data_IF_314934810433
#
_entry.id   IF_314934810433
#
_cell.length_a   1.000
_cell.length_b   1.000
_cell.length_c   1.000
_cell.angle_alpha   90.00
_cell.angle_beta   90.00
_cell.angle_gamma   90.00
#
_symmetry.space_group_name_H-M   'P 1'
#
loop_
_entity.id
_entity.type
_entity.pdbx_description
1 polymer ?
#
# COMPACT_ATOMS: atom_id res chain seq x y z
N UNK A 1 -14.39 25.28 28.06
CA UNK A 1 -14.46 25.35 26.26
C UNK A 1 -13.43 24.80 26.12
N UNK A 2 -11.84 25.19 26.45
CA UNK A 2 -11.18 24.60 25.61
C UNK A 2 -10.97 23.35 25.55
N UNK A 3 -10.72 22.80 27.37
CA UNK A 3 -10.77 21.12 27.30
C UNK A 3 -11.87 20.16 26.62
N UNK A 4 -12.67 20.78 26.53
CA UNK A 4 -14.31 20.36 25.39
C UNK A 4 -13.90 20.36 23.65
N UNK A 5 -13.29 21.49 23.72
CA UNK A 5 -12.73 21.05 21.91
C UNK A 5 -11.61 20.51 22.12
N UNK A 6 -10.23 20.64 22.88
CA UNK A 6 -9.40 19.25 22.76
C UNK A 6 -9.90 17.79 23.10
N UNK A 7 -11.10 17.34 23.83
CA UNK A 7 -11.59 15.70 23.79
C UNK A 7 -12.12 15.83 22.58
N UNK A 8 -13.05 16.62 22.01
CA UNK A 8 -13.54 16.30 20.88
C UNK A 8 -12.35 16.22 19.29
N UNK A 9 -11.61 16.71 19.27
CA UNK A 9 -10.17 16.85 18.36
C UNK A 9 -10.02 15.31 18.76
N UNK A 10 -9.66 14.85 19.96
CA UNK A 10 -9.13 13.47 20.03
C UNK A 10 -10.11 12.41 19.59
N UNK A 11 -11.18 12.55 19.91
CA UNK A 11 -12.25 11.33 19.64
C UNK A 11 -12.22 11.56 18.07
N UNK A 12 -12.23 12.69 17.36
CA UNK A 12 -12.21 12.72 16.08
C UNK A 12 -10.88 11.74 15.51
N UNK A 13 -10.09 12.51 16.14
CA UNK A 13 -8.34 12.21 15.48
C UNK A 13 -8.50 10.40 15.76
N UNK A 14 -9.37 9.31 16.77
CA UNK A 14 -8.80 8.18 16.95
C UNK A 14 -9.98 7.79 15.81
N UNK A 15 -11.33 8.46 15.81
CA UNK A 15 -12.37 7.68 15.04
C UNK A 15 -11.85 7.69 13.27
N UNK A 16 -11.20 9.13 13.31
CA UNK A 16 -10.83 9.32 11.56
C UNK A 16 -9.35 8.28 11.46
N UNK A 17 -8.67 7.72 12.35
CA UNK A 17 -7.73 7.41 12.02
C UNK A 17 -8.12 5.47 11.70
N UNK A 18 -9.05 5.00 12.93
CA UNK A 18 -9.14 3.29 13.15
C UNK A 18 -10.67 2.85 12.33
N UNK A 19 -11.84 3.79 12.32
CA UNK A 19 -13.17 3.65 11.38
C UNK A 19 -13.01 3.40 10.18
N UNK A 20 -13.41 2.27 9.97
CA UNK A 20 -13.81 2.18 8.10
C UNK A 20 -14.70 2.91 7.44
N UNK A 21 -15.55 3.94 8.29
CA UNK A 21 -16.40 5.07 7.52
C UNK A 21 -16.06 6.18 8.77
N UNK A 22 -14.42 7.03 7.98
CA UNK A 22 -13.85 8.22 9.06
C UNK A 22 -14.96 9.65 9.35
N UNK A 23 -15.96 9.56 8.29
CA UNK A 23 -17.10 10.89 8.00
C UNK A 23 -18.28 10.20 9.01
N UNK A 24 -18.68 9.24 9.40
CA UNK A 24 -19.53 8.66 9.89
C UNK A 24 -19.26 8.66 11.77
N UNK A 25 -19.37 10.39 12.54
CA UNK A 25 -19.23 10.24 13.81
C UNK A 25 -20.03 9.78 14.53
N UNK A 26 -21.23 9.04 14.15
CA UNK A 26 -22.06 8.97 15.10
C UNK A 26 -21.78 8.38 16.42
N UNK A 27 -21.98 8.24 17.47
CA UNK A 27 -21.82 7.06 19.00
C UNK A 27 -22.32 6.19 18.43
N UNK A 28 -21.92 5.10 18.02
CA UNK A 28 -22.53 3.84 17.55
C UNK A 28 -21.57 2.87 19.11
N UNK A 29 -22.32 2.32 19.09
CA UNK A 29 -21.80 1.21 20.16
C UNK A 29 -19.99 0.90 19.88
N UNK A 30 -19.79 -0.02 18.65
CA UNK A 30 -18.67 -0.03 18.29
C UNK A 30 -17.67 1.22 18.34
N UNK A 31 -18.02 2.29 17.54
CA UNK A 31 -17.01 3.40 17.89
C UNK A 31 -16.64 4.02 19.71
N UNK A 32 -17.71 3.65 20.16
CA UNK A 32 -17.43 3.72 21.83
C UNK A 32 -16.20 3.01 22.37
N UNK A 33 -16.95 1.70 22.21
CA UNK A 33 -15.84 0.45 21.97
C UNK A 33 -14.31 0.34 21.79
N UNK A 34 -14.13 1.24 20.47
CA UNK A 34 -13.05 1.78 19.61
C UNK A 34 -12.52 2.89 20.75
N UNK A 35 -12.94 3.52 20.73
CA UNK A 35 -12.43 5.32 21.76
C UNK A 35 -12.13 4.41 23.14
N UNK A 36 -13.25 3.56 23.86
CA UNK A 36 -12.31 2.94 25.04
C UNK A 36 -11.16 2.28 24.89
N UNK A 37 -10.87 1.16 23.96
CA UNK A 37 -9.85 0.10 23.88
C UNK A 37 -8.70 1.64 23.44
N UNK A 38 -8.65 2.09 22.55
CA UNK A 38 -7.63 3.30 22.16
C UNK A 38 -7.57 4.14 22.80
N UNK A 39 -7.93 4.60 24.00
CA UNK A 39 -7.22 5.12 25.21
C UNK A 39 -7.06 4.50 25.83
N UNK A 40 -6.98 3.13 26.05
CA UNK A 40 -6.59 2.18 27.20
C UNK A 40 -5.16 2.10 26.89
N UNK A 41 -4.81 2.06 25.54
CA UNK A 41 -3.48 1.52 25.20
C UNK A 41 -2.72 3.02 24.66
N UNK A 42 -1.34 2.70 24.99
CA UNK A 42 -0.49 4.12 24.59
C UNK A 42 0.10 3.50 23.32
N UNK A 43 0.18 2.42 22.98
CA UNK A 43 0.90 2.00 21.59
C UNK A 43 -0.39 2.87 20.72
N UNK A 44 -1.98 2.70 20.49
CA UNK A 44 -2.72 2.85 19.62
C UNK A 44 -2.61 4.39 19.68
N UNK A 45 -2.78 4.53 20.41
CA UNK A 45 -2.64 6.02 20.59
C UNK A 45 -1.76 6.99 20.14
N UNK A 46 -0.38 6.34 20.15
CA UNK A 46 1.01 6.99 19.04
C UNK A 46 0.56 6.35 17.90
N UNK A 47 0.36 5.31 17.40
CA UNK A 47 0.30 5.12 16.21
C UNK A 47 -1.24 5.84 15.32
N UNK A 48 -2.40 6.17 16.12
CA UNK A 48 -3.49 7.16 15.90
C UNK A 48 -3.16 8.86 15.22
N UNK A 49 -1.71 9.25 15.69
CA UNK A 49 -1.08 10.33 15.54
C UNK A 49 -0.44 10.36 14.27
N UNK A 50 -0.08 9.22 13.56
CA UNK A 50 0.60 8.72 12.47
C UNK A 50 -0.49 8.75 11.12
N UNK A 51 -1.43 7.37 11.56
CA UNK A 51 -2.41 6.90 10.74
C UNK A 51 -3.01 7.82 10.34
N UNK A 52 -4.11 8.72 10.52
CA UNK A 52 -4.36 9.77 10.13
C UNK A 52 -3.97 10.77 9.01
N UNK A 53 -2.86 11.34 8.97
CA UNK A 53 -1.55 11.60 8.27
C UNK A 53 -1.84 10.90 7.09
N UNK A 54 -0.93 9.56 7.15
CA UNK A 54 -1.22 8.68 6.41
C UNK A 54 -2.01 8.66 4.92
N UNK A 55 -3.31 8.27 6.03
CA UNK A 55 -4.60 8.33 5.20
C UNK A 55 -5.33 9.46 4.53
N UNK A 56 -4.90 10.68 5.16
CA UNK A 56 -4.52 12.30 4.27
C UNK A 56 -3.91 11.96 2.90
N UNK A 57 -2.72 12.07 3.05
CA UNK A 57 -1.57 11.57 2.18
C UNK A 57 -1.92 10.58 0.65
N UNK A 58 -2.77 9.87 1.46
CA UNK A 58 -3.42 8.37 0.35
C UNK A 58 -4.47 9.03 -0.60
N UNK A 59 -5.61 9.30 0.47
CA UNK A 59 -6.34 10.08 -0.03
C UNK A 59 -6.26 11.12 -1.18
N UNK A 60 -5.41 11.85 -0.96
CA UNK A 60 -4.58 13.11 -2.10
C UNK A 60 -3.96 11.95 -3.50
N UNK A 61 -3.02 10.93 -3.14
CA UNK A 61 -2.59 10.10 -3.87
C UNK A 61 -3.18 9.88 -4.90
N UNK A 62 -4.45 9.23 -4.09
CA UNK A 62 -5.45 8.53 -5.13
C UNK A 62 -6.37 9.54 -6.08
N UNK A 63 -6.92 10.74 -5.53
CA UNK A 63 -7.03 11.57 -6.53
C UNK A 63 -6.32 12.14 -7.74
N UNK A 64 -4.61 12.34 -7.14
CA UNK A 64 -4.07 12.49 -8.38
C UNK A 64 -3.71 11.32 -9.51
N UNK A 65 -3.56 9.73 -8.81
CA UNK A 65 -3.60 9.09 -9.66
C UNK A 65 -4.64 8.88 -10.53
N UNK A 66 -5.86 9.14 -9.97
CA UNK A 66 -7.27 9.47 -10.81
C UNK A 66 -7.29 10.48 -12.05
N UNK A 67 -6.79 11.49 -11.74
CA UNK A 67 -6.10 12.39 -12.40
C UNK A 67 -5.32 12.14 -14.04
N UNK A 68 -4.19 11.35 -13.67
CA UNK A 68 -3.70 10.19 -14.93
C UNK A 68 -4.14 9.26 -15.11
N UNK A 69 -5.36 8.96 -14.35
CA UNK A 69 -5.89 7.24 -15.11
C UNK A 69 -6.95 8.41 -16.45
N UNK A 70 -7.26 9.23 -16.64
CA UNK A 70 -7.53 9.30 -17.78
C UNK A 70 -6.71 9.34 -19.07
N UNK A 71 -6.26 8.39 -19.27
CA UNK A 71 -4.85 7.70 -20.45
C UNK A 71 -4.79 8.94 -21.20
N UNK A 72 -3.42 9.74 -21.03
CA UNK A 72 -3.18 10.61 -21.57
C UNK A 72 -2.89 10.68 -23.16
N UNK A 73 -3.71 11.25 -23.58
CA UNK A 73 -3.63 11.13 -25.35
C UNK A 73 -1.94 11.79 -25.59
N UNK A 74 -1.21 10.33 -26.58
CA UNK A 74 -0.08 11.00 -26.66
C UNK A 74 0.04 11.08 -28.37
N UNK A 75 -0.74 10.09 -29.39
CA UNK A 75 -0.56 10.00 -30.10
C UNK A 75 -1.95 9.61 -30.98
N UNK A 76 -1.78 9.85 -32.35
CA UNK A 76 -3.24 8.92 -33.14
C UNK A 76 -2.93 7.51 -33.76
N UNK A 77 -3.89 6.99 -33.73
CA UNK A 77 -3.55 5.57 -34.70
C UNK A 77 -4.74 5.01 -35.05
N UNK A 78 -4.97 4.59 -36.35
CA UNK A 78 -5.95 4.30 -37.15
C UNK A 78 -6.70 2.51 -36.28
N UNK A 79 -7.49 2.76 -36.10
CA UNK A 79 -8.95 1.70 -35.99
C UNK A 79 -10.14 1.73 -36.14
N UNK A 80 -11.17 0.82 -35.03
CA UNK A 80 -12.13 0.82 -35.09
C UNK A 80 -12.91 1.23 -33.61
N UNK A 81 -12.46 1.69 -32.79
CA UNK A 81 -12.85 2.26 -31.62
C UNK A 81 -13.36 3.34 -31.72
N UNK A 82 -14.99 3.05 -31.85
CA UNK A 82 -15.70 4.93 -31.56
C UNK A 82 -15.51 5.39 -30.27
N UNK A 83 -15.49 4.62 -29.25
CA UNK A 83 -15.28 5.34 -28.05
C UNK A 83 -13.85 6.17 -27.66
N UNK A 84 -13.02 6.15 -29.08
CA UNK A 84 -11.71 6.76 -28.94
C UNK A 84 -11.55 7.87 -30.17
N UNK A 85 -12.74 7.60 -30.93
CA UNK A 85 -12.61 8.29 -32.17
C UNK A 85 -12.48 9.36 -32.39
N UNK A 86 -11.27 10.36 -32.85
CA UNK A 86 -11.61 11.58 -33.39
C UNK A 86 -13.01 12.84 -33.62
N UNK A 87 -13.39 13.38 -32.80
CA UNK A 87 -14.76 14.58 -33.29
C UNK A 87 -15.06 14.50 -34.57
N UNK A 88 -13.50 14.49 -35.34
CA UNK A 88 -13.44 14.53 -36.60
C UNK A 88 -13.77 13.75 -37.45
N UNK A 89 -14.30 12.22 -37.24
CA UNK A 89 -14.40 10.93 -37.62
C UNK A 89 -15.61 10.94 -37.51
N UNK A 90 -15.96 11.27 -36.36
CA UNK A 90 -17.30 11.02 -35.96
C UNK A 90 -18.43 12.21 -36.63
N UNK A 91 -18.12 13.45 -36.65
CA UNK A 91 -18.60 14.34 -37.69
C UNK A 91 -19.23 13.53 -39.20
N UNK A 92 -18.60 12.73 -39.34
CA UNK A 92 -19.55 11.98 -40.72
C UNK A 92 -20.47 11.60 -40.99
N UNK A 93 -20.71 11.32 -39.47
CA UNK A 93 -22.34 10.22 -38.91
C UNK A 93 -23.19 11.47 -39.09
N UNK A 94 -23.17 13.14 -39.19
CA UNK A 94 -24.12 14.20 -39.27
C UNK A 94 -24.72 13.72 -40.48
N UNK A 95 -23.33 13.66 -41.70
CA UNK A 95 -24.31 14.13 -43.01
C UNK A 95 -24.47 12.62 -44.07
N UNK A 96 -25.75 12.71 -44.70
CA UNK A 96 -26.32 11.02 -45.41
C UNK A 96 -25.01 10.90 -46.23
N UNK A 97 -24.47 11.91 -47.17
CA UNK A 97 -23.47 11.33 -48.00
C UNK A 97 -22.22 10.96 -48.06
N UNK A 98 -21.72 11.40 -46.33
CA UNK A 98 -20.26 10.68 -45.68
C UNK A 98 -20.97 9.55 -44.55
N UNK A 99 -21.46 8.90 -44.29
CA UNK A 99 -22.08 8.14 -44.19
C UNK A 99 -21.42 6.57 -44.48
N UNK A 100 -21.21 6.58 -45.89
CA UNK A 100 -21.03 5.40 -46.26
C UNK A 100 -19.60 5.05 -46.36
N UNK A 101 -19.08 6.75 -46.64
CA UNK A 101 -17.46 6.67 -46.26
C UNK A 101 -16.92 6.05 -44.86
N UNK A 102 -17.46 6.84 -43.34
CA UNK A 102 -17.22 6.19 -42.39
C UNK A 102 -17.76 4.65 -42.02
N UNK A 103 -18.57 4.09 -42.80
CA UNK A 103 -18.99 2.88 -42.51
C UNK A 103 -17.43 1.93 -42.87
N UNK A 104 -17.00 2.42 -44.04
CA UNK A 104 -15.72 1.77 -45.01
C UNK A 104 -14.61 1.91 -44.28
N UNK A 105 -14.15 3.18 -43.21
CA UNK A 105 -13.38 3.42 -42.81
C UNK A 105 -13.36 2.24 -41.67
N UNK A 106 -14.34 2.18 -41.13
CA UNK A 106 -15.06 1.48 -39.88
C UNK A 106 -14.48 -0.02 -40.20
N UNK A 107 -15.02 -0.85 -41.13
CA UNK A 107 -14.83 -1.79 -41.75
C UNK A 107 -13.20 -1.99 -41.45
N UNK A 108 -12.68 -1.14 -42.45
CA UNK A 108 -11.19 -1.27 -42.83
C UNK A 108 -10.51 -1.17 -41.64
N UNK A 109 -11.01 -0.83 -39.80
CA UNK A 109 -10.46 -0.31 -38.99
C UNK A 109 -9.29 0.93 -39.58
N UNK A 110 -9.60 1.89 -40.50
CA UNK A 110 -9.45 2.94 -40.71
C UNK A 110 -9.66 4.58 -40.24
N UNK A 111 -10.57 4.68 -38.98
CA UNK A 111 -11.42 5.47 -38.42
C UNK A 111 -9.93 5.94 -37.53
N UNK A 112 -9.74 7.46 -37.57
CA UNK A 112 -8.59 8.26 -37.05
C UNK A 112 -8.82 7.75 -35.23
N UNK A 113 -8.76 7.22 -34.54
CA UNK A 113 -8.14 7.52 -32.90
C UNK A 113 -7.23 7.53 -32.15
N UNK A 114 -7.83 8.27 -31.14
CA UNK A 114 -6.77 8.71 -30.11
C UNK A 114 -6.22 7.58 -29.30
N UNK A 115 -4.85 7.33 -29.43
CA UNK A 115 -4.02 6.04 -28.50
C UNK A 115 -3.66 7.00 -27.60
N UNK A 116 -4.65 6.10 -26.52
CA UNK A 116 -4.17 6.12 -25.23
C UNK A 116 -2.79 6.13 -24.53
N UNK A 117 -2.31 5.78 -23.82
CA UNK A 117 -1.47 5.25 -22.53
C UNK A 117 -2.62 4.50 -21.84
N UNK A 118 -2.48 3.29 -21.88
CA UNK A 118 -3.70 1.92 -21.07
C UNK A 118 -2.23 2.31 -20.09
N UNK A 119 -3.14 2.75 -18.98
CA UNK A 119 -1.67 2.07 -17.51
C UNK A 119 -2.18 0.79 -17.87
N UNK A 120 -0.82 -0.09 -17.87
CA UNK A 120 -0.51 -1.13 -17.54
C UNK A 120 -0.64 -1.51 -16.43
N UNK A 121 -2.38 -2.06 -15.90
CA UNK A 121 -2.44 -2.55 -14.57
C UNK A 121 -1.87 -3.99 -14.39
N UNK A 122 -0.76 -3.78 -14.01
CA UNK A 122 0.02 -4.90 -13.89
C UNK A 122 -0.81 -5.62 -12.06
N UNK A 123 -1.62 -6.46 -13.16
CA UNK A 123 -2.55 -7.04 -11.52
C UNK A 123 -1.57 -6.98 -10.76
N UNK A 124 -2.27 -5.86 -9.58
CA UNK A 124 -1.88 -5.76 -8.46
C UNK A 124 -1.64 -6.81 -7.62
N UNK A 125 -0.71 -7.78 -6.94
CA UNK A 125 -0.52 -8.50 -6.58
C UNK A 125 -0.97 -8.42 -5.12
N UNK A 126 -1.18 -9.25 -4.16
CA UNK A 126 -0.90 -9.42 -2.94
C UNK A 126 0.16 -8.26 -1.91
N UNK A 127 0.05 -8.20 -0.53
CA UNK A 127 1.03 -7.10 -0.24
C UNK A 127 1.42 -8.07 1.24
N UNK A 128 2.97 -8.49 1.39
CA UNK A 128 3.39 -9.03 2.72
C UNK A 128 3.98 -7.47 2.90
N UNK A 129 3.92 -7.31 4.02
CA UNK A 129 4.57 -6.48 5.21
C UNK A 129 5.26 -6.87 5.79
N UNK A 130 6.63 -6.76 6.09
CA UNK A 130 7.28 -7.10 6.93
C UNK A 130 7.62 -6.14 8.24
N UNK A 131 7.78 -6.04 9.52
CA UNK A 131 7.34 -4.77 10.09
C UNK A 131 8.34 -5.40 11.40
N UNK A 132 9.55 -4.59 11.52
CA UNK A 132 10.60 -4.86 12.51
C UNK A 132 9.91 -4.16 13.84
N UNK A 133 9.87 -4.82 14.82
CA UNK A 133 9.58 -4.84 16.43
C UNK A 133 10.95 -5.14 17.10
N UNK A 134 11.71 -5.03 16.70
CA UNK A 134 13.29 -5.00 17.43
C UNK A 134 13.24 -3.74 18.53
N UNK A 135 14.20 -3.84 19.72
CA UNK A 135 13.94 -2.79 21.09
C UNK A 135 14.14 -1.55 20.37
N UNK A 136 15.34 -1.56 18.91
CA UNK A 136 15.61 -0.07 18.69
C UNK A 136 14.30 0.93 17.92
N UNK A 137 12.96 -0.17 17.58
CA UNK A 137 12.19 0.66 17.21
C UNK A 137 11.67 1.10 18.22
N UNK A 138 11.53 0.99 19.86
CA UNK A 138 10.54 1.20 20.55
C UNK A 138 9.95 2.51 20.88
N UNK A 139 8.82 3.15 20.60
CA UNK A 139 8.59 4.53 20.68
C UNK A 139 7.83 5.29 19.31
N UNK A 140 8.26 6.37 19.17
CA UNK A 140 7.68 6.92 17.96
C UNK A 140 8.10 5.89 16.62
N UNK A 141 9.29 5.50 16.30
CA UNK A 141 9.76 4.70 15.04
C UNK A 141 8.45 3.16 15.18
N UNK A 142 8.08 3.03 15.97
CA UNK A 142 7.09 1.73 15.67
C UNK A 142 5.85 2.17 15.58
N UNK A 143 5.73 3.48 16.35
CA UNK A 143 4.49 3.80 15.97
C UNK A 143 3.85 4.23 14.40
N UNK A 144 5.30 4.87 14.26
CA UNK A 144 5.05 5.29 12.37
C UNK A 144 5.06 4.12 11.94
N UNK A 145 6.21 3.32 12.07
CA UNK A 145 5.73 1.45 11.01
C UNK A 145 4.77 0.75 11.60
N UNK A 146 4.11 0.83 12.09
CA UNK A 146 2.87 0.48 12.37
C UNK A 146 1.44 1.27 11.77
N UNK A 147 1.75 2.33 11.82
CA UNK A 147 0.88 3.24 10.84
C UNK A 147 0.78 2.82 9.66
N UNK A 148 2.03 3.08 8.69
CA UNK A 148 2.48 2.36 7.70
C UNK A 148 2.03 1.37 7.45
N UNK A 149 1.90 0.25 8.23
CA UNK A 149 2.10 -1.19 7.64
C UNK A 149 -0.06 -1.09 7.73
N UNK A 150 -0.77 -0.56 8.84
CA UNK A 150 -2.06 -0.43 8.86
C UNK A 150 -2.20 0.14 7.35
N UNK A 151 -1.85 0.91 7.27
CA UNK A 151 -2.16 2.29 6.17
C UNK A 151 -2.38 1.07 5.26
N UNK A 152 -1.31 0.30 4.49
CA UNK A 152 -1.12 -0.62 3.21
C UNK A 152 -2.32 -2.01 3.57
N UNK A 153 -2.56 -2.18 4.82
CA UNK A 153 -3.61 -2.94 4.86
C UNK A 153 -4.60 -2.71 4.50
N UNK A 154 -5.46 -0.82 4.62
CA UNK A 154 -6.43 -0.51 3.99
C UNK A 154 -6.43 -0.41 2.97
N UNK A 155 -5.56 0.19 1.79
CA UNK A 155 -5.20 0.06 0.81
C UNK A 155 -5.80 -1.20 0.27
N UNK A 156 -4.82 -2.25 0.82
CA UNK A 156 -5.05 -3.57 -0.01
C UNK A 156 -6.34 -4.20 0.19
N UNK A 157 -6.99 -3.92 1.21
CA UNK A 157 -8.90 -4.27 1.83
C UNK A 157 -9.78 -3.03 0.65
N UNK A 158 -9.51 -2.10 0.45
CA UNK A 158 -10.13 -1.35 -0.52
C UNK A 158 -9.88 -1.67 -2.09
N UNK A 159 -8.94 -2.58 -2.13
CA UNK A 159 -8.49 -3.14 -3.95
C UNK A 159 -9.07 -4.51 -3.79
N UNK A 160 -9.18 -4.87 -2.81
CA UNK A 160 -9.53 -6.02 -2.99
C UNK A 160 -8.46 -7.24 -2.72
N UNK A 161 -7.37 -7.05 -2.41
CA UNK A 161 -6.27 -7.70 -2.48
C UNK A 161 -5.96 -8.77 -0.59
N UNK A 162 -5.22 -9.71 -0.69
CA UNK A 162 -4.81 -9.95 0.63
C UNK A 162 -3.62 -9.02 0.94
N UNK A 163 -3.31 -9.35 2.64
CA UNK A 163 -2.40 -8.59 3.42
C UNK A 163 -1.75 -9.49 4.52
N UNK A 164 -0.75 -9.84 4.42
CA UNK A 164 -0.25 -10.51 5.15
C UNK A 164 0.89 -9.59 6.08
N UNK A 165 0.88 -9.16 7.59
CA UNK A 165 1.65 -8.67 8.45
C UNK A 165 2.51 -9.53 8.98
N UNK A 166 3.88 -9.43 8.94
CA UNK A 166 4.93 -10.16 9.70
C UNK A 166 5.65 -9.47 10.57
N UNK A 167 5.19 -9.57 11.91
CA UNK A 167 6.31 -9.14 12.68
C UNK A 167 7.37 -9.63 13.14
N UNK A 168 8.45 -8.93 13.04
CA UNK A 168 9.57 -9.87 13.24
C UNK A 168 10.36 -8.65 14.37
N UNK A 169 11.63 -9.56 15.06
CA UNK A 169 12.42 -8.86 15.92
C UNK A 169 13.78 -9.89 15.86
N UNK A 170 14.18 -10.71 16.82
CA UNK A 170 15.42 -11.70 17.13
C UNK A 170 14.80 -12.61 16.11
N UNK A 171 16.10 -13.85 16.25
CA UNK A 171 15.58 -14.47 15.14
C UNK A 171 15.23 -15.54 15.69
N UNK A 172 14.28 -15.64 16.76
CA UNK A 172 13.40 -16.77 17.01
C UNK A 172 11.87 -15.76 17.24
N UNK A 173 11.68 -14.89 17.08
CA UNK A 173 10.50 -13.66 17.27
C UNK A 173 9.89 -13.15 16.18
N UNK A 174 9.01 -14.12 15.56
CA UNK A 174 8.26 -13.76 14.03
C UNK A 174 7.02 -14.24 14.30
N UNK A 175 6.05 -13.29 14.39
CA UNK A 175 4.41 -13.53 14.16
C UNK A 175 3.92 -13.12 13.23
N UNK A 176 2.91 -13.89 12.39
CA UNK A 176 2.42 -13.95 10.62
C UNK A 176 1.07 -13.34 11.40
N UNK A 177 0.26 -12.60 10.86
CA UNK A 177 -0.96 -11.93 10.92
C UNK A 177 -1.96 -11.95 9.48
N UNK A 178 -2.74 -12.77 8.90
CA UNK A 178 -3.34 -12.20 7.46
C UNK A 178 -4.56 -12.35 7.87
N UNK A 179 -4.50 -10.65 6.84
CA UNK A 179 -5.90 -10.26 6.68
C UNK A 179 -6.78 -10.35 5.00
N UNK A 180 -7.86 -11.62 4.71
CA UNK A 180 -8.44 -11.14 3.51
C UNK A 180 -9.47 -10.23 3.74
N UNK A 181 -10.14 -9.65 2.59
CA UNK A 181 -10.86 -8.80 2.10
C UNK A 181 -12.27 -9.56 2.58
N UNK A 182 -12.63 -8.59 3.84
CA UNK A 182 -14.00 -9.48 3.99
C UNK A 182 -14.05 -10.62 5.42
N UNK A 183 -12.65 -10.90 5.90
CA UNK A 183 -12.54 -12.04 6.50
C UNK A 183 -12.50 -11.61 8.00
N UNK A 184 -11.63 -10.78 7.99
CA UNK A 184 -11.26 -9.79 9.58
C UNK A 184 -11.97 -8.66 9.92
N UNK A 185 -11.87 -8.44 11.57
CA UNK A 185 -12.45 -7.26 12.10
C UNK A 185 -11.64 -6.45 12.66
N UNK A 186 -12.50 -5.14 13.11
CA UNK A 186 -11.63 -4.20 13.33
C UNK A 186 -10.38 -4.57 14.72
N UNK A 187 -11.24 -5.64 15.82
CA UNK A 187 -10.42 -6.13 16.77
C UNK A 187 -9.29 -6.65 16.53
N UNK A 188 -9.44 -7.53 15.37
CA UNK A 188 -8.13 -8.12 14.47
C UNK A 188 -7.17 -7.19 14.04
N UNK A 189 -7.49 -6.07 13.42
CA UNK A 189 -6.65 -5.09 12.92
C UNK A 189 -5.85 -4.64 14.24
N UNK A 190 -6.64 -4.27 15.40
CA UNK A 190 -6.20 -3.67 16.68
C UNK A 190 -5.06 -4.28 17.68
N UNK A 191 -5.36 -5.82 17.51
CA UNK A 191 -4.48 -6.76 18.19
C UNK A 191 -3.68 -6.96 17.59
N UNK A 192 -3.12 -6.75 16.03
CA UNK A 192 -1.83 -6.40 15.26
C UNK A 192 -1.21 -5.23 15.67
N UNK A 193 -2.28 -4.43 15.50
CA UNK A 193 -1.46 -2.42 16.22
C UNK A 193 -1.17 -2.97 17.47
N UNK A 194 -1.26 -3.37 18.31
CA UNK A 194 -0.59 -3.89 19.39
C UNK A 194 0.43 -4.48 20.01
N UNK A 195 0.58 -5.79 18.80
CA UNK A 195 2.15 -6.44 19.27
C UNK A 195 3.40 -5.81 18.97
N UNK A 196 4.00 -6.39 20.22
CA UNK A 196 5.34 -5.25 20.13
C UNK A 196 6.24 -6.48 20.44
N UNK A 197 7.11 -7.23 20.01
CA UNK A 197 8.28 -8.40 20.05
C UNK A 197 9.61 -7.63 20.89
N UNK A 198 9.96 -7.03 21.16
CA UNK A 198 11.17 -6.57 21.19
C UNK A 198 12.13 -7.40 20.88
N UNK A 199 13.83 -6.85 21.30
CA UNK A 199 14.54 -7.84 21.52
C UNK A 199 15.73 -7.41 20.37
N UNK A 200 16.32 -8.04 19.59
CA UNK A 200 17.49 -7.87 18.51
C UNK A 200 17.18 -7.72 17.18
N UNK A 201 17.42 -7.83 16.50
CA UNK A 201 16.78 -7.65 14.52
C UNK A 201 17.09 -8.68 13.79
N UNK A 202 16.57 -9.63 13.06
CA UNK A 202 17.00 -10.74 12.38
C UNK A 202 16.41 -10.42 10.94
N UNK A 203 16.95 -9.99 9.77
CA UNK A 203 15.91 -10.30 8.69
C UNK A 203 15.87 -11.42 7.49
N UNK A 204 16.56 -12.88 8.28
CA UNK A 204 16.62 -13.79 7.55
C UNK A 204 14.84 -14.74 7.80
N UNK A 205 14.45 -14.37 9.05
CA UNK A 205 13.28 -15.15 9.36
C UNK A 205 11.68 -14.60 8.72
N UNK A 206 11.62 -13.18 8.62
CA UNK A 206 10.91 -12.67 8.00
C UNK A 206 10.94 -12.51 6.63
N UNK A 207 12.13 -12.73 5.81
CA UNK A 207 12.61 -13.32 4.33
C UNK A 207 12.15 -14.24 4.26
N UNK A 208 12.29 -15.39 5.09
CA UNK A 208 11.53 -16.90 4.53
C UNK A 208 10.43 -17.07 4.80
N UNK A 209 9.76 -16.22 5.74
CA UNK A 209 8.33 -16.40 6.39
C UNK A 209 7.80 -16.27 5.25
N UNK A 210 8.02 -14.83 4.23
CA UNK A 210 7.33 -13.77 3.27
C UNK A 210 7.52 -15.23 2.24
N UNK A 211 8.63 -15.75 1.76
CA UNK A 211 9.02 -16.50 0.74
C UNK A 211 7.65 -17.76 0.91
N UNK A 212 7.86 -18.48 2.28
CA UNK A 212 6.70 -19.44 2.65
C UNK A 212 5.40 -19.14 2.32
N UNK A 213 4.94 -17.79 2.85
CA UNK A 213 3.49 -17.30 2.73
C UNK A 213 3.28 -17.33 0.71
N UNK A 214 4.37 -17.09 0.26
CA UNK A 214 3.98 -16.90 -1.41
C UNK A 214 3.79 -18.28 -1.93
N UNK A 215 4.71 -19.52 -1.13
CA UNK A 215 4.30 -20.85 -1.80
C UNK A 215 3.24 -21.71 -1.50
N UNK A 216 2.94 -21.42 -0.26
CA UNK A 216 1.94 -21.85 0.71
C UNK A 216 0.62 -21.44 0.83
N UNK A 217 0.44 -20.11 0.68
CA UNK A 217 -1.13 -19.64 1.52
C UNK A 217 -1.68 -19.21 0.14
N UNK A 218 -1.16 -18.27 -0.78
CA UNK A 218 -2.22 -18.27 -1.86
C UNK A 218 -1.45 -16.56 -2.58
N UNK A 219 -0.50 -16.06 -1.72
CA UNK A 219 0.29 -15.16 -2.51
C UNK A 219 1.01 -14.65 -3.18
N UNK A 220 1.24 -15.78 -4.25
CA UNK A 220 1.66 -15.97 -5.52
C UNK A 220 2.74 -15.07 -6.08
N UNK A 221 1.81 -13.58 -6.23
CA UNK A 221 2.20 -12.51 -6.89
C UNK A 221 1.98 -11.68 -6.08
N UNK A 222 2.56 -11.43 -4.48
CA UNK A 222 2.68 -10.91 -3.33
C UNK A 222 3.85 -9.91 -4.07
N UNK A 223 3.67 -8.79 -3.32
CA UNK A 223 4.64 -7.79 -2.94
C UNK A 223 5.46 -7.70 -1.95
N UNK A 224 6.71 -7.82 -1.51
CA UNK A 224 7.09 -7.42 0.14
C UNK A 224 7.56 -6.25 -0.06
N UNK A 225 6.64 -5.35 1.41
CA UNK A 225 7.16 -4.31 1.79
C UNK A 225 8.39 -4.68 3.24
N UNK A 226 9.55 -3.96 3.41
CA UNK A 226 9.76 -4.16 4.68
C UNK A 226 10.38 -2.91 5.17
N UNK A 227 9.91 -2.85 6.48
CA UNK A 227 10.13 -1.59 7.26
C UNK A 227 10.86 -2.11 8.59
N UNK A 228 12.08 -1.09 8.59
CA UNK A 228 13.10 -1.53 9.86
C UNK A 228 13.60 -0.06 9.79
N UNK A 229 14.50 -0.33 11.37
CA UNK A 229 15.41 0.84 11.84
C UNK A 229 16.54 0.59 11.82
N UNK A 230 16.58 -0.85 11.12
CA UNK A 230 17.94 -1.56 11.93
C UNK A 230 19.10 -2.07 11.03
N UNK A 231 19.67 -1.93 11.03
CA UNK A 231 20.72 -3.06 10.12
C UNK A 231 21.51 -4.21 10.45
N UNK A 232 21.47 -5.06 9.66
CA UNK A 232 21.29 -6.49 9.50
C UNK A 232 21.70 -7.30 8.33
N UNK A 233 23.04 -7.79 8.26
CA UNK A 233 23.49 -8.46 7.10
C UNK A 233 22.45 -9.84 7.08
N UNK A 234 22.45 -10.03 5.39
CA UNK A 234 22.34 -11.50 4.90
C UNK A 234 23.29 -12.49 4.94
N UNK A 235 22.97 -13.99 5.02
CA UNK A 235 23.35 -14.53 4.77
C UNK A 235 23.40 -14.92 2.99
N UNK A 236 24.58 -15.59 2.19
CA UNK A 236 25.18 -15.74 1.31
C UNK A 236 24.14 -16.52 0.83
N UNK A 237 23.25 -18.22 1.90
CA UNK A 237 22.22 -19.12 1.56
C UNK A 237 20.77 -18.48 1.64
N UNK A 238 20.36 -17.18 2.76
CA UNK A 238 19.08 -16.40 2.76
C UNK A 238 19.41 -15.58 1.31
N UNK A 239 20.11 -14.73 0.50
CA UNK A 239 20.27 -13.56 -0.26
C UNK A 239 19.72 -14.64 -1.82
N UNK A 240 20.38 -16.04 -1.70
CA UNK A 240 20.02 -17.05 -3.02
C UNK A 240 18.81 -17.48 -3.02
N UNK A 241 18.13 -17.82 -1.77
CA UNK A 241 16.71 -18.27 -1.49
C UNK A 241 16.09 -17.20 -2.15
N UNK A 242 16.22 -15.89 -1.41
CA UNK A 242 15.07 -14.79 -2.14
C UNK A 242 15.54 -14.40 -3.60
N UNK A 243 16.44 -14.50 -4.09
CA UNK A 243 16.82 -13.98 -5.34
C UNK A 243 16.50 -15.37 -6.62
N UNK A 244 16.39 -16.63 -5.81
CA UNK A 244 15.41 -17.49 -6.40
C UNK A 244 13.90 -17.84 -6.64
N UNK A 245 13.18 -17.21 -5.69
CA UNK A 245 11.66 -16.84 -5.05
C UNK A 245 11.61 -15.73 -5.96
N UNK A 246 12.21 -14.39 -5.97
CA UNK A 246 11.97 -13.42 -7.07
C UNK A 246 12.00 -13.85 -8.30
N UNK A 247 12.81 -14.49 -8.90
CA UNK A 247 12.79 -15.44 -10.17
C UNK A 247 11.85 -16.28 -10.72
N UNK A 248 11.21 -17.22 -9.64
CA UNK A 248 9.95 -17.63 -9.89
C UNK A 248 9.12 -17.23 -9.73
N UNK A 249 8.44 -15.82 -8.82
CA UNK A 249 7.05 -15.24 -8.50
C UNK A 249 7.16 -14.07 -9.13
N UNK A 250 8.65 -12.98 -9.41
CA UNK A 250 8.31 -12.39 -10.02
C UNK A 250 7.82 -11.23 -9.10
N UNK A 251 8.20 -10.85 -7.83
CA UNK A 251 7.97 -10.21 -6.88
C UNK A 251 9.00 -9.09 -6.85
N UNK A 252 8.80 -7.63 -6.45
CA UNK A 252 9.84 -6.79 -5.72
C UNK A 252 9.39 -6.87 -4.18
N UNK A 253 10.60 -6.44 -3.82
CA UNK A 253 10.68 -6.00 -2.72
C UNK A 253 11.15 -4.11 -2.05
N UNK A 254 10.20 -3.93 -1.69
CA UNK A 254 10.58 -2.75 -1.00
C UNK A 254 10.63 -2.35 0.53
N UNK A 255 11.86 -1.66 0.57
CA UNK A 255 12.36 -1.36 1.69
C UNK A 255 11.86 0.42 2.27
N UNK A 256 11.35 0.33 3.55
CA UNK A 256 11.04 1.52 4.02
C UNK A 256 12.00 1.48 5.49
N UNK A 257 12.82 2.73 5.91
CA UNK A 257 13.92 2.98 6.65
C UNK A 257 13.68 4.10 7.51
N UNK A 258 13.42 3.39 8.87
CA UNK A 258 13.00 4.45 10.06
C UNK A 258 13.68 5.44 10.58
N UNK A 259 14.39 5.90 9.42
CA UNK A 259 15.47 6.82 10.11
C UNK A 259 15.31 8.03 10.58
N UNK A 260 16.23 9.16 11.53
CA UNK A 260 15.66 10.27 11.63
C UNK A 260 16.81 11.03 10.76
N UNK A 261 17.08 10.13 9.22
CA UNK A 261 18.42 10.82 8.51
C UNK A 261 20.06 10.59 8.83
N UNK A 262 20.18 9.41 8.97
CA UNK A 262 21.48 9.33 9.30
C UNK A 262 21.81 8.25 8.01
N UNK A 263 23.02 8.91 7.20
CA UNK A 263 23.15 8.98 5.90
C UNK A 263 23.43 7.71 5.08
N UNK A 264 24.03 6.45 5.98
CA UNK A 264 24.29 5.03 5.44
C UNK A 264 23.97 4.16 5.58
N UNK A 265 22.73 3.90 6.02
CA UNK A 265 21.82 3.04 6.55
C UNK A 265 21.06 1.73 5.55
N UNK A 266 20.97 2.56 4.44
CA UNK A 266 20.68 1.97 3.18
C UNK A 266 21.01 0.76 2.76
N UNK A 267 22.39 0.43 3.64
CA UNK A 267 23.54 -0.72 2.46
C UNK A 267 23.05 -1.97 3.19
N UNK A 268 22.10 -2.11 4.41
CA UNK A 268 21.31 -3.85 4.82
C UNK A 268 20.24 -3.92 3.93
N UNK A 269 19.71 -2.86 3.33
CA UNK A 269 18.63 -3.06 2.67
C UNK A 269 19.09 -3.24 0.80
N UNK A 270 19.89 -2.62 0.65
CA UNK A 270 20.49 -2.81 -0.97
C UNK A 270 20.64 -4.21 -1.44
N UNK A 271 20.98 -5.25 -0.23
CA UNK A 271 21.32 -6.54 -1.41
C UNK A 271 20.08 -6.77 -1.71
N UNK A 272 18.85 -7.09 -1.15
CA UNK A 272 17.67 -7.34 -1.69
C UNK A 272 16.35 -7.00 -2.03
N UNK A 273 16.29 -5.02 -0.99
CA UNK A 273 15.22 -4.44 -1.83
C UNK A 273 15.53 -3.45 -3.10
N UNK A 274 14.54 -3.51 -4.07
CA UNK A 274 14.69 -2.84 -5.29
C UNK A 274 14.90 -1.48 -5.32
N UNK A 275 13.45 -1.09 -4.30
CA UNK A 275 13.72 0.20 -3.90
C UNK A 275 13.78 0.49 -2.51
N UNK A 276 14.08 1.68 -1.84
CA UNK A 276 14.20 2.25 -0.78
C UNK A 276 13.81 3.69 -0.80
N UNK A 277 12.90 3.37 0.15
CA UNK A 277 12.56 4.94 0.96
C UNK A 277 12.94 5.26 2.47
N UNK A 278 12.97 6.28 2.42
CA UNK A 278 13.42 7.00 4.15
C UNK A 278 11.53 7.35 4.22
N UNK A 279 11.78 7.30 5.87
CA UNK A 279 10.39 7.77 6.30
C UNK A 279 10.50 8.90 6.25
N UNK A 280 11.29 10.12 6.10
CA UNK A 280 11.41 11.06 5.92
C UNK A 280 11.01 12.00 4.74
N UNK A 281 11.42 11.13 3.91
CA UNK A 281 11.03 11.21 2.56
C UNK A 281 9.85 10.56 1.36
N UNK A 282 8.89 10.01 2.49
CA UNK A 282 7.55 9.45 2.08
C UNK A 282 6.24 10.44 1.46
N UNK A 283 6.79 10.65 0.75
CA UNK A 283 5.75 11.87 -0.04
C UNK A 283 4.45 10.70 -0.60
N UNK A 284 3.24 11.64 -0.78
CA UNK A 284 2.12 11.19 -1.48
C UNK A 284 2.49 10.26 -2.80
N UNK A 285 3.63 10.67 -3.82
CA UNK A 285 3.97 9.97 -4.95
C UNK A 285 5.10 8.90 -4.45
N UNK A 286 5.41 9.04 -3.28
CA UNK A 286 6.54 7.49 -2.74
C UNK A 286 4.75 6.26 -2.37
N UNK A 287 4.65 6.90 -1.54
CA UNK A 287 3.11 5.76 -1.32
C UNK A 287 2.58 5.15 -2.24
N UNK A 288 1.94 5.57 -3.21
CA UNK A 288 1.40 5.56 -4.97
C UNK A 288 2.24 4.52 -5.22
N UNK A 289 3.63 4.61 -5.61
CA UNK A 289 4.43 3.90 -5.96
C UNK A 289 4.52 2.54 -4.82
N UNK A 290 4.77 2.40 -3.79
CA UNK A 290 4.52 1.70 -3.04
C UNK A 290 3.17 0.52 -3.51
N UNK A 291 2.05 1.39 -3.28
CA UNK A 291 0.99 0.46 -3.47
C UNK A 291 0.71 0.37 -5.16
N UNK A 292 1.07 0.30 -5.93
CA UNK A 292 1.27 0.23 -7.43
C UNK A 292 1.85 -0.73 -7.57
N UNK A 293 2.77 -1.56 -7.18
CA UNK A 293 3.83 -2.28 -7.30
C UNK A 293 2.88 -3.57 -7.91
#
# INVERSE_FOLDING_TARGET
>A
VQAATERAQEVQSIIGAWSDEPMNMCRTPENLALLEKVRQSTALKDISKYLGRFREIFAQAKKNSYAYGRGETYSLELGNNLSRALTSELAMLATPETIPLFLRKYQQKQIKQYRRREPIYKGMGDIICCLDESGSTEGDAAAWGKAVAMTLLEIATEDHRSFALIHFAGSSSCQVDIFRPGEYTLEDKLSAAEIFLGGGTNFERPIREAIHLMESEGFEKADVVFITDSECALSDGCQQELQASQAAHHFTVTGILLDEGQADMDFSLKPFCQNIYRASELTSDALVLITHM
#
